data_IF_568960002751
#
_entry.id   IF_568960002751
#
_cell.length_a   1.000
_cell.length_b   1.000
_cell.length_c   1.000
_cell.angle_alpha   90.00
_cell.angle_beta   90.00
_cell.angle_gamma   90.00
#
_symmetry.space_group_name_H-M   'P 1'
#
loop_
_entity.id
_entity.type
_entity.pdbx_description
1 polymer ?
#
# COMPACT_ATOMS: atom_id res chain seq x y z
N UNK A 1 14.25 -1.07 26.14
CA UNK A 1 14.01 -1.98 24.79
C UNK A 1 13.83 -0.92 23.72
N UNK A 2 15.35 -0.72 23.03
CA UNK A 2 15.14 -0.24 22.12
C UNK A 2 15.75 -0.10 20.29
N UNK A 3 14.94 -0.96 19.81
CA UNK A 3 15.31 -1.57 19.25
C UNK A 3 15.61 -0.34 17.72
N UNK A 4 17.29 -0.11 17.74
CA UNK A 4 17.42 0.60 16.38
C UNK A 4 18.04 -0.01 15.58
N UNK A 5 17.73 -0.16 14.45
CA UNK A 5 17.87 -0.32 13.25
C UNK A 5 19.08 0.03 12.64
N UNK A 6 20.49 -0.43 13.23
CA UNK A 6 21.85 0.10 12.74
C UNK A 6 21.99 -0.32 11.48
N UNK A 7 22.16 0.65 10.45
CA UNK A 7 22.88 0.09 9.05
C UNK A 7 23.26 -0.09 8.61
N UNK A 8 24.35 -1.74 8.26
CA UNK A 8 25.46 -0.84 7.21
C UNK A 8 24.80 -0.61 5.69
N UNK A 9 25.70 0.34 5.08
CA UNK A 9 24.90 0.81 3.92
C UNK A 9 24.49 -0.27 2.71
N UNK A 10 23.44 -1.09 3.29
CA UNK A 10 22.96 -2.25 2.55
C UNK A 10 21.41 -1.66 1.69
N UNK A 11 22.01 -1.83 0.41
CA UNK A 11 20.32 -0.97 -0.12
C UNK A 11 19.29 -1.76 -0.08
N UNK A 12 18.48 -1.08 0.37
CA UNK A 12 16.63 -1.67 0.13
C UNK A 12 15.83 -1.17 -0.52
N UNK A 13 15.18 -2.14 -1.50
CA UNK A 13 14.09 -2.08 -1.93
C UNK A 13 12.21 -2.45 -0.76
N UNK A 14 11.83 -1.52 -1.14
CA UNK A 14 10.19 -1.67 -1.17
C UNK A 14 8.84 -2.24 -2.11
N UNK A 15 8.44 -3.27 -1.49
CA UNK A 15 7.63 -3.40 -2.86
C UNK A 15 5.91 -3.46 -2.47
N UNK A 16 5.43 -3.33 -2.79
CA UNK A 16 3.72 -3.78 -2.52
C UNK A 16 3.43 -3.94 -3.92
N UNK A 17 2.09 -3.86 -4.33
CA UNK A 17 1.52 -5.01 -5.24
C UNK A 17 2.43 -4.97 -6.57
N UNK A 18 3.39 -4.71 -6.69
CA UNK A 18 4.40 -4.88 -8.22
C UNK A 18 3.57 -4.79 -9.38
N UNK A 19 3.22 -3.59 -9.40
CA UNK A 19 2.33 -3.03 -10.39
C UNK A 19 3.25 -2.09 -11.62
N UNK A 20 4.39 -1.82 -10.91
CA UNK A 20 5.50 -0.48 -11.30
C UNK A 20 5.84 -0.97 -12.27
N UNK A 21 6.01 -0.45 -13.59
CA UNK A 21 6.29 -0.89 -15.19
C UNK A 21 7.97 -0.57 -15.00
N UNK A 22 8.85 0.20 -13.98
CA UNK A 22 9.63 0.97 -13.81
C UNK A 22 10.55 -0.43 -13.43
N UNK A 23 11.83 -1.03 -14.21
CA UNK A 23 12.85 -2.17 -13.59
C UNK A 23 12.90 -1.43 -12.71
N UNK A 24 13.70 -2.22 -11.00
CA UNK A 24 14.32 -1.75 -9.83
C UNK A 24 13.74 -0.88 -9.04
N UNK A 25 12.43 -0.82 -9.63
CA UNK A 25 11.44 0.23 -8.59
C UNK A 25 10.52 -0.67 -7.37
N UNK A 26 10.23 -1.95 -7.16
CA UNK A 26 9.83 -3.21 -6.71
C UNK A 26 10.74 -4.34 -6.42
N UNK A 27 12.13 -3.97 -6.92
CA UNK A 27 13.19 -4.81 -7.14
C UNK A 27 14.37 -4.56 -6.59
N UNK A 28 15.15 -5.11 -6.18
CA UNK A 28 16.83 -5.31 -5.58
C UNK A 28 17.42 -6.23 -5.88
N UNK A 29 18.90 -5.95 -6.38
CA UNK A 29 19.68 -7.07 -6.67
C UNK A 29 21.01 -6.69 -5.28
N UNK A 30 20.99 -7.67 -5.16
CA UNK A 30 22.15 -7.67 -3.66
C UNK A 30 22.37 -6.72 -2.45
N UNK A 31 21.03 -6.75 -2.25
CA UNK A 31 19.88 -5.77 -0.99
C UNK A 31 18.79 -6.36 -0.28
N UNK A 32 18.15 -5.82 0.45
CA UNK A 32 16.71 -6.02 1.22
C UNK A 32 15.67 -5.83 0.29
N UNK A 33 14.85 -6.49 0.03
CA UNK A 33 13.33 -6.23 -0.26
C UNK A 33 12.67 -6.73 1.05
N UNK A 34 12.19 -5.38 1.10
CA UNK A 34 10.93 -5.42 1.74
C UNK A 34 9.80 -5.50 1.17
N UNK A 35 8.98 -6.58 1.48
CA UNK A 35 7.85 -6.75 0.94
C UNK A 35 6.18 -6.94 1.71
N UNK A 36 5.32 -5.68 1.40
CA UNK A 36 4.45 -5.32 1.93
C UNK A 36 3.37 -6.19 1.72
N UNK A 37 3.36 -7.37 1.03
CA UNK A 37 2.43 -7.93 0.44
C UNK A 37 1.37 -8.59 1.26
N UNK A 38 1.70 -8.75 3.20
CA UNK A 38 1.12 -9.35 3.99
C UNK A 38 0.30 -7.77 4.77
N UNK A 39 0.47 -6.69 4.55
CA UNK A 39 0.23 -6.04 5.33
C UNK A 39 -1.21 -5.31 4.69
N UNK A 40 -2.11 -6.14 4.67
CA UNK A 40 -3.59 -6.07 4.33
C UNK A 40 -4.56 -5.68 5.44
N UNK A 41 -5.44 -4.79 5.19
CA UNK A 41 -6.77 -4.32 6.07
C UNK A 41 -7.36 -3.43 5.41
N UNK A 42 -8.59 -3.40 5.60
CA UNK A 42 -9.33 -2.16 6.02
C UNK A 42 -10.43 -2.13 6.57
N UNK A 43 -10.12 -0.76 7.52
CA UNK A 43 -11.01 -0.75 8.63
C UNK A 43 -11.72 0.41 8.33
N UNK A 44 -13.03 0.99 8.79
CA UNK A 44 -13.42 1.97 9.18
C UNK A 44 -14.17 2.45 10.33
N UNK A 45 -13.34 3.75 11.25
CA UNK A 45 -13.81 3.72 12.00
C UNK A 45 -15.03 4.08 12.54
N UNK A 46 -15.91 3.25 13.46
CA UNK A 46 -17.24 3.78 13.49
C UNK A 46 -18.07 5.12 13.93
N UNK A 47 -17.17 5.93 14.43
CA UNK A 47 -17.82 7.18 14.74
C UNK A 47 -17.33 8.25 14.12
N UNK A 48 -16.58 7.90 12.79
CA UNK A 48 -15.42 8.67 12.16
C UNK A 48 -16.17 8.63 10.70
N UNK A 49 -15.41 9.36 9.40
CA UNK A 49 -15.49 9.02 8.40
C UNK A 49 -14.19 8.64 7.90
N UNK A 50 -12.67 7.85 9.35
CA UNK A 50 -11.86 7.74 8.89
C UNK A 50 -11.63 6.23 8.79
N UNK A 51 -10.97 5.80 7.60
CA UNK A 51 -10.57 4.21 6.90
C UNK A 51 -9.10 4.40 7.60
N UNK A 52 -8.82 3.02 7.93
CA UNK A 52 -7.33 2.73 8.60
C UNK A 52 -6.84 1.96 7.02
N UNK A 53 -5.85 1.98 6.30
CA UNK A 53 -5.79 0.51 5.29
C UNK A 53 -4.72 0.26 5.33
N UNK A 54 -4.35 -0.98 5.25
CA UNK A 54 -2.99 -1.57 5.22
C UNK A 54 -2.18 -0.83 3.48
N UNK A 55 -0.84 -1.23 3.61
CA UNK A 55 -0.19 -0.57 2.70
C UNK A 55 -0.33 -1.38 1.57
N UNK A 56 -0.70 -2.62 1.49
CA UNK A 56 -0.49 -3.45 0.38
C UNK A 56 -2.41 -4.41 0.11
N UNK A 57 -3.13 -3.79 0.74
CA UNK A 57 -4.84 -3.87 0.43
C UNK A 57 -4.95 -3.58 -0.83
N UNK A 58 -6.02 -4.21 -1.53
CA UNK A 58 -6.78 -3.76 -3.26
C UNK A 58 -7.66 -3.02 -3.14
N UNK A 59 -8.00 -2.45 -3.69
CA UNK A 59 -8.87 -1.45 -4.28
C UNK A 59 -10.06 -1.91 -4.29
N UNK A 60 -10.27 -3.20 -4.66
CA UNK A 60 -11.28 -4.39 -4.32
C UNK A 60 -11.90 -3.81 -3.32
N UNK A 61 -11.28 -4.47 -2.05
CA UNK A 61 -11.50 -4.60 -0.57
C UNK A 61 -12.21 -3.62 -0.38
N UNK A 62 -10.89 -2.21 -0.42
CA UNK A 62 -11.23 -0.70 -0.30
C UNK A 62 -13.27 -0.22 -0.79
N UNK A 63 -13.04 -0.74 -2.10
CA UNK A 63 -14.62 0.45 -2.06
C UNK A 63 -15.74 -1.32 -1.84
N UNK A 64 -15.26 -2.32 -1.61
CA UNK A 64 -16.48 -3.43 -0.50
C UNK A 64 -16.71 -2.81 0.49
N UNK A 65 -15.68 -2.54 1.42
CA UNK A 65 -15.40 -2.29 2.63
C UNK A 65 -16.85 -0.96 3.12
N UNK A 66 -16.69 0.22 2.48
CA UNK A 66 -17.53 0.87 2.84
C UNK A 66 -18.86 0.61 3.14
N UNK A 67 -19.73 -0.16 2.51
CA UNK A 67 -20.81 -0.65 1.80
C UNK A 67 -21.55 -0.97 3.39
N UNK A 68 -21.10 -0.81 4.51
CA UNK A 68 -21.43 -0.72 5.60
C UNK A 68 -22.15 0.42 6.20
N UNK A 69 -21.88 1.56 5.90
CA UNK A 69 -21.76 2.90 5.96
C UNK A 69 -22.05 4.08 5.40
N UNK A 70 -22.30 3.24 4.33
CA UNK A 70 -22.25 4.73 2.81
C UNK A 70 -21.53 5.90 2.38
N UNK A 71 -19.91 5.58 2.78
CA UNK A 71 -19.00 5.85 2.66
C UNK A 71 -18.63 5.40 1.23
N UNK A 72 -17.98 6.53 0.46
CA UNK A 72 -16.81 6.22 -0.76
C UNK A 72 -15.56 7.10 -0.73
N UNK A 73 -14.63 5.94 -1.21
CA UNK A 73 -13.40 6.91 -1.42
C UNK A 73 -12.82 6.89 -2.99
N UNK A 74 -12.39 7.68 -2.92
CA UNK A 74 -11.69 8.26 -4.35
C UNK A 74 -10.06 7.62 -4.44
N UNK A 75 -10.13 6.46 -5.57
CA UNK A 75 -9.40 5.70 -6.15
C UNK A 75 -9.09 5.02 -7.26
N UNK A 76 -8.55 3.97 -7.12
CA UNK A 76 -8.00 3.06 -8.66
C UNK A 76 -9.18 2.29 -9.40
N UNK A 77 -9.49 2.25 -10.17
CA UNK A 77 -10.22 1.52 -10.81
C UNK A 77 -10.15 -0.13 -11.20
N UNK A 78 -8.49 -0.21 -11.04
CA UNK A 78 -8.04 -1.43 -11.21
C UNK A 78 -8.59 -2.23 -9.61
N UNK A 79 -9.04 -3.26 -9.74
CA UNK A 79 -9.57 -4.28 -8.16
C UNK A 79 -8.27 -4.13 -7.56
N UNK A 80 -7.40 -5.16 -8.65
CA UNK A 80 -5.82 -5.37 -8.26
C UNK A 80 -4.92 -5.16 -7.76
N UNK A 81 -5.31 -3.85 -8.19
CA UNK A 81 -3.58 -2.99 -7.45
C UNK A 81 -3.82 -2.29 -5.95
N UNK A 82 -2.64 -2.31 -5.37
CA UNK A 82 -2.17 -2.20 -4.39
C UNK A 82 -2.31 -0.78 -3.90
N UNK A 83 -2.81 -0.60 -2.81
CA UNK A 83 -2.83 0.87 -2.37
C UNK A 83 -1.62 1.81 -2.16
N UNK A 84 -0.25 0.83 -1.30
CA UNK A 84 0.91 1.87 -1.33
C UNK A 84 1.65 2.67 -2.35
N UNK A 85 1.34 1.65 -3.59
CA UNK A 85 2.77 1.91 -4.82
C UNK A 85 1.43 3.48 -5.28
N UNK A 86 0.26 2.77 -5.40
CA UNK A 86 -0.50 4.21 -6.07
C UNK A 86 -0.81 5.45 -5.39
N UNK A 87 -0.78 5.52 -3.69
CA UNK A 87 -0.88 6.59 -2.97
C UNK A 87 0.48 6.96 -2.77
N UNK A 88 1.86 6.43 -3.14
CA UNK A 88 3.08 7.32 -2.99
C UNK A 88 3.88 7.38 -4.30
N UNK A 89 3.19 7.12 -5.22
CA UNK A 89 4.28 6.68 -6.66
C UNK A 89 3.61 8.12 -7.35
N UNK A 90 2.31 8.79 -7.21
CA UNK A 90 1.57 9.68 -7.48
C UNK A 90 0.36 9.01 -7.89
N UNK A 91 -0.95 10.23 -7.76
CA UNK A 91 -2.03 9.81 -8.34
C UNK A 91 -2.23 10.77 -9.58
N UNK A 92 -2.57 10.47 -10.55
CA UNK A 92 -2.93 11.30 -11.57
C UNK A 92 -4.37 11.26 -12.20
N UNK A 93 -5.18 11.82 -11.39
CA UNK A 93 -6.50 12.05 -11.57
C UNK A 93 -6.48 13.00 -12.32
N UNK A 94 -6.41 13.48 -14.12
CA UNK A 94 -7.73 13.82 -14.92
C UNK A 94 -7.47 13.22 -16.23
#
# INVERSE_FOLDING_TARGET
>A
MQSSIAFADIPLAVKGGGHTLCAGAASIVGGILSDTRNLTCAQVDPWTTIASIGADERWRSIHETPGAQELAVAGERVPKAAVGGLITGRFLDL
#
